data_IF_691601510434
#
_entry.id   IF_691601510434
#
_cell.length_a   1.000
_cell.length_b   1.000
_cell.length_c   1.000
_cell.angle_alpha   90.00
_cell.angle_beta   90.00
_cell.angle_gamma   90.00
#
_symmetry.space_group_name_H-M   'P 1'
#
loop_
_entity.id
_entity.type
_entity.pdbx_description
1 polymer ?
#
# COMPACT_ATOMS: atom_id res chain seq x y z
N UNK A 1 -16.20 -14.01 2.76
CA UNK A 1 -15.97 -12.64 1.94
C UNK A 1 -14.46 -12.60 1.61
N UNK A 2 -14.67 -11.76 0.27
CA UNK A 2 -12.88 -11.77 -0.27
C UNK A 2 -12.65 -10.30 -0.61
N UNK A 3 -11.36 -10.59 -0.18
CA UNK A 3 -10.87 -8.98 -0.25
C UNK A 3 -9.56 -9.17 -1.28
N UNK A 4 -9.40 -8.10 -2.26
CA UNK A 4 -8.39 -8.05 -2.83
C UNK A 4 -7.22 -7.12 -2.86
N UNK A 5 -6.19 -7.18 -2.66
CA UNK A 5 -5.09 -6.50 -2.41
C UNK A 5 -3.99 -6.25 -3.76
N UNK A 6 -3.89 -5.39 -3.90
CA UNK A 6 -3.03 -4.66 -5.13
C UNK A 6 -1.74 -4.05 -4.79
N UNK A 7 -0.73 -4.52 -4.65
CA UNK A 7 0.93 -3.99 -4.40
C UNK A 7 0.91 -2.24 -5.12
N UNK A 8 1.94 -1.61 -5.19
CA UNK A 8 2.10 -0.54 -5.27
C UNK A 8 2.22 -0.02 -7.03
N UNK A 9 1.08 1.06 -7.11
CA UNK A 9 0.77 1.33 -8.51
C UNK A 9 1.61 2.13 -8.86
N UNK A 10 2.18 2.40 -10.00
CA UNK A 10 3.35 2.80 -10.75
C UNK A 10 3.27 3.88 -11.86
N UNK A 11 3.04 5.20 -11.60
CA UNK A 11 2.79 5.60 -12.92
C UNK A 11 1.31 5.79 -13.43
N UNK A 12 1.30 6.33 -14.73
CA UNK A 12 -0.24 5.77 -15.66
C UNK A 12 -0.67 4.35 -16.29
N UNK A 13 0.94 4.39 -16.48
CA UNK A 13 0.85 2.59 -16.66
C UNK A 13 0.27 1.48 -16.06
N UNK A 14 0.71 1.78 -14.35
CA UNK A 14 -0.26 1.18 -13.00
C UNK A 14 -1.69 1.61 -12.63
N UNK A 15 -1.62 2.57 -12.85
CA UNK A 15 -3.12 2.97 -12.87
C UNK A 15 -4.07 2.67 -14.15
N UNK A 16 -3.54 2.78 -14.93
CA UNK A 16 -4.18 2.20 -16.16
C UNK A 16 -4.60 0.73 -16.43
N UNK A 17 -3.98 0.39 -15.85
CA UNK A 17 -3.88 -1.44 -15.84
C UNK A 17 -4.80 -1.65 -15.01
N UNK A 18 -4.60 -1.16 -13.61
CA UNK A 18 -6.16 -1.08 -12.33
C UNK A 18 -7.15 -0.99 -12.81
N UNK A 19 -7.31 0.27 -13.14
CA UNK A 19 -9.04 1.21 -13.63
C UNK A 19 -9.59 0.46 -14.79
N UNK A 20 -8.69 0.23 -16.21
CA UNK A 20 -9.07 -0.88 -17.11
C UNK A 20 -9.58 -2.35 -17.22
N UNK A 21 -8.76 -2.91 -16.04
CA UNK A 21 -9.33 -4.27 -15.95
C UNK A 21 -10.04 -4.61 -14.20
N UNK A 22 -10.36 -3.53 -13.38
CA UNK A 22 -10.64 -3.79 -12.21
C UNK A 22 -12.36 -4.59 -12.06
N UNK A 23 -13.11 -3.65 -12.81
CA UNK A 23 -14.29 -4.06 -12.69
C UNK A 23 -15.04 -5.76 -13.43
N UNK A 24 -13.91 -5.78 -13.80
CA UNK A 24 -14.06 -7.41 -14.77
C UNK A 24 -13.37 -8.09 -13.29
N UNK A 25 -12.28 -8.04 -12.83
CA UNK A 25 -11.62 -8.65 -11.84
C UNK A 25 -12.79 -8.90 -10.86
N UNK A 26 -13.55 -7.97 -10.27
CA UNK A 26 -13.98 -7.73 -9.30
C UNK A 26 -15.23 -8.61 -9.56
N UNK A 27 -16.05 -8.90 -10.69
CA UNK A 27 -16.95 -9.66 -11.00
C UNK A 27 -17.12 -11.09 -11.11
N UNK A 28 -15.91 -11.10 -12.04
CA UNK A 28 -15.28 -12.68 -11.90
C UNK A 28 -15.29 -13.44 -10.69
N UNK A 29 -14.22 -12.88 -9.81
CA UNK A 29 -13.80 -13.55 -8.89
C UNK A 29 -14.13 -12.98 -7.63
N UNK A 30 -15.72 -12.45 -7.54
CA UNK A 30 -16.88 -12.23 -6.94
C UNK A 30 -15.98 -11.33 -5.40
N UNK A 31 -15.79 -10.17 -5.94
CA UNK A 31 -14.13 -9.43 -4.63
C UNK A 31 -15.55 -8.29 -4.19
N UNK A 32 -15.27 -8.89 -2.97
CA UNK A 32 -16.25 -8.01 -1.48
C UNK A 32 -15.51 -6.51 -1.14
N UNK A 33 -14.21 -6.44 -1.59
CA UNK A 33 -13.36 -5.12 -0.70
C UNK A 33 -12.01 -4.85 -1.32
N UNK A 34 -11.42 -4.03 -1.80
CA UNK A 34 -10.43 -3.73 -3.15
C UNK A 34 -9.81 -2.66 -2.02
N UNK A 35 -8.52 -3.00 -2.04
CA UNK A 35 -7.13 -2.04 -1.21
C UNK A 35 -6.39 -2.02 -1.67
N UNK A 36 -5.74 -0.96 -2.54
CA UNK A 36 -4.71 -0.87 -3.18
C UNK A 36 -3.52 0.17 -2.90
N UNK A 37 -2.34 -0.14 -2.88
CA UNK A 37 -1.08 0.76 -2.91
C UNK A 37 -1.11 1.87 -3.77
N UNK A 38 -1.20 3.09 -3.09
CA UNK A 38 -1.47 4.41 -4.48
C UNK A 38 -0.35 5.58 -4.05
N UNK A 39 1.31 5.10 -3.16
CA UNK A 39 1.55 5.66 -3.15
C UNK A 39 2.88 6.38 -4.27
N UNK A 40 2.64 5.69 -5.59
CA UNK A 40 3.96 6.06 -7.04
C UNK A 40 2.77 6.02 -7.99
N UNK A 41 1.28 6.58 -7.26
CA UNK A 41 0.19 6.38 -8.63
C UNK A 41 0.36 7.64 -9.48
N UNK A 42 0.74 8.95 -8.74
CA UNK A 42 0.92 10.14 -9.65
C UNK A 42 1.54 9.91 -11.06
N UNK A 43 1.52 10.82 -12.34
CA UNK A 43 2.92 10.82 -13.61
C UNK A 43 3.92 10.66 -13.31
N UNK A 44 4.28 11.01 -12.31
CA UNK A 44 5.77 11.04 -12.08
C UNK A 44 6.43 9.64 -11.79
N UNK A 45 5.63 9.10 -11.29
CA UNK A 45 6.03 7.65 -10.59
C UNK A 45 6.23 7.38 -8.76
N UNK A 46 5.25 8.93 -8.33
CA UNK A 46 5.71 9.24 -6.95
C UNK A 46 4.90 10.21 -6.52
N UNK A 47 4.11 9.47 -5.30
CA UNK A 47 3.02 10.19 -4.74
C UNK A 47 1.65 10.25 -5.20
N UNK A 48 0.53 10.65 -5.01
CA UNK A 48 -0.73 10.30 -5.66
C UNK A 48 -1.48 11.61 -5.15
N UNK A 49 -1.94 12.03 -6.80
CA UNK A 49 -2.64 13.45 -6.72
C UNK A 49 -4.31 13.27 -6.28
N UNK A 50 -5.47 14.16 -5.72
CA UNK A 50 -6.50 14.08 -5.33
C UNK A 50 -7.48 12.92 -6.81
N UNK A 51 -6.91 13.93 -7.87
CA UNK A 51 -7.58 13.05 -9.38
C UNK A 51 -7.08 11.21 -9.94
N UNK A 52 -6.09 11.49 -9.04
CA UNK A 52 -5.35 9.53 -8.80
C UNK A 52 -6.56 9.08 -7.69
N UNK A 53 -6.41 9.43 -6.58
CA UNK A 53 -7.30 8.85 -5.75
C UNK A 53 -9.27 8.82 -6.19
N UNK A 54 -9.56 9.70 -7.04
CA UNK A 54 -11.19 9.64 -7.57
C UNK A 54 -11.14 8.87 -8.78
N UNK A 55 -10.19 8.99 -9.40
CA UNK A 55 -10.28 7.79 -10.50
C UNK A 55 -10.36 6.40 -10.21
N UNK A 56 -9.29 6.32 -9.50
CA UNK A 56 -9.04 4.56 -8.80
C UNK A 56 -10.43 3.76 -7.76
N UNK A 57 -11.10 5.17 -6.99
CA UNK A 57 -12.32 5.21 -6.12
C UNK A 57 -13.63 4.68 -7.35
N UNK A 58 -13.69 5.69 -8.37
CA UNK A 58 -14.63 5.68 -8.90
C UNK A 58 -14.32 3.94 -10.13
N UNK A 59 -12.94 3.68 -10.10
CA UNK A 59 -13.03 1.90 -10.65
C UNK A 59 -13.30 0.83 -9.81
N UNK A 60 -13.39 1.00 -8.52
CA UNK A 60 -14.45 0.45 -7.80
C UNK A 60 -13.32 0.12 -6.61
N UNK A 61 -11.97 0.82 -6.35
CA UNK A 61 -11.20 0.72 -5.12
C UNK A 61 -12.26 1.44 -3.88
N UNK A 62 -11.86 0.63 -2.52
CA UNK A 62 -12.53 0.66 -1.39
C UNK A 62 -11.93 1.95 -0.63
N UNK A 63 -10.51 1.11 -0.69
CA UNK A 63 -9.30 2.17 0.01
C UNK A 63 -7.72 2.21 -0.30
N UNK A 64 -7.40 3.10 -0.23
CA UNK A 64 -5.99 3.47 -0.53
C UNK A 64 -5.26 3.32 0.76
N UNK A 65 -4.15 2.70 0.35
CA UNK A 65 -2.86 2.58 0.98
C UNK A 65 -1.68 3.83 0.17
N UNK A 66 -0.55 4.12 1.56
CA UNK A 66 0.27 4.88 0.75
C UNK A 66 1.42 4.34 1.35
N UNK A 67 3.06 5.30 1.56
CA UNK A 67 3.86 5.13 2.04
C UNK A 67 5.14 6.36 2.37
N UNK A 68 6.38 6.37 1.47
CA UNK A 68 7.63 6.90 1.66
C UNK A 68 6.73 8.13 1.02
N UNK A 69 6.51 8.24 -0.15
CA UNK A 69 6.08 9.05 -1.19
C UNK A 69 4.74 9.38 -1.23
N UNK A 70 4.42 9.40 0.02
CA UNK A 70 2.45 9.87 0.53
C UNK A 70 2.90 11.86 0.59
N UNK A 71 3.54 12.24 0.61
CA UNK A 71 3.65 13.70 0.66
C UNK A 71 4.51 14.39 -0.76
N UNK A 72 4.63 13.87 -1.23
CA UNK A 72 5.01 13.99 -2.80
C UNK A 72 4.93 14.77 -3.68
N UNK A 73 3.22 15.04 -3.60
CA UNK A 73 2.29 15.46 -4.45
C UNK A 73 1.34 16.39 -3.46
N UNK A 74 2.02 17.85 -3.36
CA UNK A 74 1.44 19.24 -2.82
C UNK A 74 0.18 18.99 -2.16
N UNK A 75 -0.76 18.48 -3.08
CA UNK A 75 -2.14 18.85 -2.97
C UNK A 75 -2.90 17.57 -2.24
N UNK A 76 -1.97 16.30 -2.27
CA UNK A 76 -2.29 15.16 -0.89
C UNK A 76 -2.71 15.65 0.23
N UNK A 77 -2.02 16.82 0.66
CA UNK A 77 -1.93 17.21 2.70
C UNK A 77 -3.11 17.83 2.52
N UNK A 78 -3.72 18.31 1.96
CA UNK A 78 -4.99 18.84 1.79
C UNK A 78 -6.31 18.25 1.41
N UNK A 79 -5.75 17.03 0.74
CA UNK A 79 -6.69 16.24 0.27
C UNK A 79 -7.39 15.06 1.65
N UNK A 80 -5.80 14.53 1.95
CA UNK A 80 -5.99 13.05 2.92
C UNK A 80 -6.55 13.73 4.11
N UNK A 81 -6.82 15.10 4.60
CA UNK A 81 -7.43 15.29 5.49
C UNK A 81 -9.39 14.94 5.41
N UNK A 82 -9.37 15.16 4.74
CA UNK A 82 -11.30 15.12 4.17
C UNK A 82 -11.63 13.57 3.43
N UNK A 83 -10.52 12.88 2.73
CA UNK A 83 -10.76 11.75 2.04
C UNK A 83 -10.37 10.77 3.21
N UNK A 84 -11.44 9.85 3.96
CA UNK A 84 -11.19 9.21 4.41
C UNK A 84 -10.88 7.59 3.93
N UNK A 85 -10.57 7.43 2.64
CA UNK A 85 -10.36 6.58 2.62
C UNK A 85 -8.95 6.26 1.59
N UNK A 86 -8.43 7.43 1.86
CA UNK A 86 -6.62 7.78 1.39
C UNK A 86 -5.97 7.32 2.86
N UNK A 87 -5.50 6.33 3.06
CA UNK A 87 -4.29 6.32 4.56
C UNK A 87 -3.11 6.72 4.51
N UNK A 88 -2.32 7.21 5.14
CA UNK A 88 -0.93 7.37 4.94
C UNK A 88 -0.41 6.54 6.46
N UNK A 89 1.07 6.23 6.24
CA UNK A 89 1.43 5.12 7.45
C UNK A 89 1.36 6.24 8.72
N UNK A 90 1.08 4.86 9.79
CA UNK A 90 0.24 5.07 11.32
C UNK A 90 1.53 6.20 11.52
N UNK A 91 2.33 5.51 11.51
CA UNK A 91 3.99 5.90 12.43
C UNK A 91 4.89 7.11 11.39
N UNK A 92 4.21 8.26 10.99
CA UNK A 92 4.66 9.32 10.30
C UNK A 92 4.49 10.21 11.80
N UNK A 93 5.68 10.85 11.46
CA UNK A 93 5.59 12.31 12.84
C UNK A 93 4.60 12.85 13.20
N UNK A 94 4.20 13.12 14.47
CA UNK A 94 3.12 14.06 15.34
C UNK A 94 2.34 15.05 14.11
N UNK A 95 1.54 14.92 14.28
CA UNK A 95 0.75 16.10 13.34
C UNK A 95 0.38 15.87 12.25
N UNK A 96 1.21 14.69 11.45
CA UNK A 96 0.98 14.68 9.85
C UNK A 96 -1.11 14.26 9.80
N UNK A 97 -1.13 15.49 8.64
CA UNK A 97 -2.64 15.31 8.11
C UNK A 97 -2.92 13.73 8.13
N UNK A 98 -4.25 13.64 7.83
CA UNK A 98 -4.96 12.22 7.50
C UNK A 98 -4.69 10.96 8.62
N UNK A 99 -4.92 10.43 8.35
CA UNK A 99 -5.19 8.61 9.29
C UNK A 99 -4.53 7.94 8.95
N UNK A 100 -3.80 6.98 9.61
CA UNK A 100 -2.95 5.48 9.14
C UNK A 100 -3.67 4.42 9.30
N UNK A 101 -4.91 4.42 10.00
CA UNK A 101 -5.76 3.45 10.14
C UNK A 101 -7.04 3.98 9.85
N UNK A 102 -8.22 2.88 9.69
CA UNK A 102 -9.67 3.17 9.84
C UNK A 102 -10.05 2.08 9.50
N UNK A 103 -11.86 1.86 9.45
CA UNK A 103 -12.83 0.72 9.64
C UNK A 103 -13.87 1.31 8.52
N UNK A 104 -13.95 0.40 7.82
CA UNK A 104 -15.00 0.84 6.27
C UNK A 104 -15.72 -0.33 6.58
N UNK A 105 -17.10 -0.65 6.22
CA UNK A 105 -18.46 -1.81 6.15
C UNK A 105 -18.31 -1.86 4.68
N UNK A 106 -17.83 -3.71 4.20
CA UNK A 106 -17.97 -4.03 3.02
C UNK A 106 -19.56 -4.03 2.89
N UNK A 107 -19.81 -4.23 1.40
CA UNK A 107 -21.56 -4.58 0.98
C UNK A 107 -22.26 -5.60 1.60
N UNK A 108 -21.59 -6.64 2.22
CA UNK A 108 -22.10 -7.91 3.09
C UNK A 108 -22.18 -7.22 4.59
N UNK A 109 -21.85 -6.12 4.95
CA UNK A 109 -21.73 -5.67 6.69
C UNK A 109 -20.99 -5.75 7.30
N UNK A 110 -19.83 -6.56 6.39
CA UNK A 110 -18.40 -6.54 7.19
C UNK A 110 -17.43 -5.40 8.06
N UNK A 111 -17.10 -5.43 9.09
CA UNK A 111 -15.99 -4.26 9.37
C UNK A 111 -15.00 -4.48 8.90
N UNK A 112 -13.90 -3.56 8.13
CA UNK A 112 -13.00 -4.51 7.31
C UNK A 112 -11.82 -3.09 8.24
N UNK A 113 -10.92 -3.44 8.93
CA UNK A 113 -9.47 -2.50 9.30
C UNK A 113 -9.02 -2.77 8.18
N UNK A 114 -8.74 -1.68 8.35
CA UNK A 114 -7.15 -1.42 7.11
C UNK A 114 -5.74 -0.17 7.84
N UNK A 115 -5.12 -1.15 8.02
CA UNK A 115 -3.62 -0.09 8.95
C UNK A 115 -2.61 -0.01 7.87
N UNK A 116 -2.12 0.31 7.65
CA UNK A 116 -1.23 1.09 6.95
C UNK A 116 0.29 1.42 8.16
N UNK A 117 1.48 1.02 7.60
CA UNK A 117 2.30 0.91 8.81
C UNK A 117 3.92 1.25 7.28
N UNK A 118 4.61 1.89 8.17
CA UNK A 118 6.34 2.20 7.59
C UNK A 118 7.34 1.86 7.91
N UNK A 119 8.16 0.55 7.51
CA UNK A 119 9.22 0.18 8.42
C UNK A 119 10.04 1.44 8.43
N UNK A 120 11.28 0.83 9.41
CA UNK A 120 11.97 1.88 9.45
C UNK A 120 13.43 1.80 9.18
N UNK A 121 13.78 0.52 8.24
CA UNK A 121 14.92 0.37 7.98
C UNK A 121 15.06 0.45 6.20
N UNK A 122 16.08 1.51 5.77
CA UNK A 122 16.24 2.37 4.71
C UNK A 122 14.95 2.86 4.39
N UNK A 123 14.24 3.76 5.43
CA UNK A 123 13.06 4.10 4.78
C UNK A 123 12.88 5.75 5.31
N UNK A 124 12.17 6.50 4.92
CA UNK A 124 11.95 7.70 5.55
C UNK A 124 12.14 7.69 6.68
N UNK A 125 12.93 8.99 7.89
CA UNK A 125 12.65 9.09 9.11
C UNK A 125 11.12 9.00 9.65
N UNK A 126 10.54 7.65 10.53
CA UNK A 126 9.55 8.45 10.65
C UNK A 126 9.41 7.79 12.27
N UNK A 127 8.22 7.07 13.38
CA UNK A 127 8.36 6.75 14.22
C UNK A 127 8.98 4.98 14.34
N UNK A 128 9.15 4.36 15.27
CA UNK A 128 9.37 3.15 15.85
C UNK A 128 7.85 2.29 14.83
N UNK A 129 8.06 1.30 13.88
CA UNK A 129 7.14 0.76 13.40
C UNK A 129 6.65 -0.18 14.44
N UNK A 130 7.26 -0.49 15.37
CA UNK A 130 6.67 -2.25 16.12
C UNK A 130 6.33 -1.32 17.44
N UNK A 131 6.84 -0.04 17.95
CA UNK A 131 6.16 0.73 18.86
C UNK A 131 4.96 1.22 18.63
N UNK A 132 4.72 1.75 17.09
CA UNK A 132 3.26 2.20 17.25
C UNK A 132 2.17 0.93 17.00
N UNK A 133 2.94 -0.39 16.32
CA UNK A 133 1.82 -1.48 16.02
C UNK A 133 1.33 -1.94 17.07
N UNK A 134 2.14 -1.85 18.42
CA UNK A 134 1.77 -2.53 19.55
C UNK A 134 0.89 -1.36 20.40
N UNK A 135 0.89 -0.18 20.11
CA UNK A 135 0.17 1.21 20.49
C UNK A 135 -1.27 0.53 20.22
N UNK A 136 -0.98 0.30 18.73
CA UNK A 136 -2.06 -0.04 18.13
C UNK A 136 -3.14 -1.10 18.40
N UNK A 137 -2.11 -2.12 18.56
CA UNK A 137 -2.89 -3.75 19.02
C UNK A 137 -3.49 -3.38 20.44
N UNK A 138 -2.80 -2.77 21.09
CA UNK A 138 -3.32 -2.43 22.54
C UNK A 138 -4.72 -1.78 22.35
N UNK A 139 -4.85 -0.93 21.65
CA UNK A 139 -6.45 -0.22 21.20
C UNK A 139 -7.67 -0.68 20.70
N UNK A 140 -6.66 -1.47 19.78
CA UNK A 140 -8.06 -2.17 18.59
C UNK A 140 -7.64 -3.53 18.56
N UNK A 141 -8.63 -4.63 18.42
CA UNK A 141 -8.79 -5.97 18.77
C UNK A 141 -9.65 -6.93 17.52
N UNK A 142 -8.99 -7.29 17.11
CA UNK A 142 -9.81 -8.39 16.07
C UNK A 142 -10.69 -8.61 16.82
N UNK A 143 -12.05 -8.96 16.10
CA UNK A 143 -13.05 -10.09 16.54
C UNK A 143 -14.19 -9.11 17.38
N UNK A 144 -13.49 -7.54 17.76
CA UNK A 144 -14.42 -7.11 18.75
C UNK A 144 -14.29 -5.78 17.97
N UNK A 145 -13.57 -4.97 17.36
CA UNK A 145 -13.45 -4.10 16.92
C UNK A 145 -14.12 -3.67 15.20
N UNK A 146 -13.40 -4.82 14.29
CA UNK A 146 -13.31 -5.14 13.76
C UNK A 146 -13.56 -6.31 13.44
N UNK A 147 -13.92 -7.25 11.74
CA UNK A 147 -14.15 -8.45 11.67
C UNK A 147 -13.11 -8.70 10.95
N UNK A 148 -12.28 -8.40 10.55
CA UNK A 148 -10.93 -8.29 9.48
C UNK A 148 -10.09 -7.32 9.50
N UNK A 149 -9.14 -7.48 9.53
CA UNK A 149 -7.94 -6.75 9.89
C UNK A 149 -7.18 -6.85 8.71
N UNK A 150 -6.85 -5.64 7.85
CA UNK A 150 -5.39 -5.82 7.12
C UNK A 150 -4.65 -5.53 6.94
N UNK A 151 -3.60 -5.32 7.51
CA UNK A 151 -1.61 -4.22 7.27
C UNK A 151 -1.42 -4.29 6.08
N UNK A 152 -1.16 -3.14 5.66
CA UNK A 152 0.17 -2.80 4.83
C UNK A 152 0.79 -2.33 5.56
N UNK A 153 2.15 -3.00 4.97
CA UNK A 153 3.58 -2.79 5.76
C UNK A 153 4.73 -2.38 4.47
N UNK A 154 4.57 -1.21 4.04
CA UNK A 154 5.14 -0.56 3.69
C UNK A 154 6.79 -0.39 4.30
N UNK A 155 7.80 -1.24 3.51
CA UNK A 155 9.31 -1.33 3.96
C UNK A 155 10.13 -1.28 3.06
N UNK A 156 11.59 -1.70 3.26
CA UNK A 156 12.58 -1.94 2.04
C UNK A 156 12.94 -3.37 2.61
N UNK A 157 12.94 -3.64 3.89
CA UNK A 157 13.87 -4.94 4.46
C UNK A 157 13.28 -5.88 4.95
N UNK A 158 13.20 -7.45 4.63
CA UNK A 158 12.50 -8.45 4.48
C UNK A 158 12.90 -8.95 6.13
N UNK A 159 13.30 -8.65 6.47
CA UNK A 159 13.71 -9.16 7.89
C UNK A 159 12.45 -8.27 8.39
N UNK A 160 12.08 -7.41 8.78
CA UNK A 160 11.35 -5.90 9.05
C UNK A 160 10.09 -6.63 8.74
N UNK A 161 9.89 -6.95 7.49
CA UNK A 161 8.24 -7.43 7.41
C UNK A 161 8.21 -8.44 7.93
N UNK A 162 9.09 -9.33 7.83
CA UNK A 162 8.73 -10.64 8.56
C UNK A 162 8.64 -10.67 10.00
N UNK A 163 9.06 -9.59 10.61
CA UNK A 163 8.76 -9.06 11.67
C UNK A 163 7.62 -9.10 12.20
N UNK A 164 7.14 -8.00 11.78
CA UNK A 164 6.14 -7.38 11.68
C UNK A 164 4.94 -8.17 11.81
N UNK A 165 5.08 -9.22 10.78
CA UNK A 165 4.37 -10.16 10.55
C UNK A 165 3.78 -11.15 11.42
N UNK A 166 5.03 -11.32 12.65
CA UNK A 166 4.97 -12.24 13.47
C UNK A 166 4.56 -11.26 14.57
N UNK A 167 4.66 -10.53 14.82
CA UNK A 167 4.24 -9.40 15.63
C UNK A 167 2.47 -9.20 15.90
N UNK A 168 2.15 -9.57 14.57
CA UNK A 168 0.88 -9.36 14.05
C UNK A 168 0.24 -10.60 13.71
N UNK A 169 0.85 -11.67 13.90
CA UNK A 169 0.11 -12.56 13.77
C UNK A 169 -0.92 -13.45 15.21
N UNK A 170 -2.21 -13.66 14.67
CA UNK A 170 -3.45 -14.43 15.52
C UNK A 170 -4.14 -13.14 16.09
N UNK A 171 -3.75 -11.72 15.56
CA UNK A 171 -4.18 -10.34 15.91
C UNK A 171 -4.59 -9.74 14.49
N UNK A 172 -4.20 -10.09 13.24
CA UNK A 172 -4.53 -9.66 11.79
C UNK A 172 -5.33 -10.71 11.24
N UNK A 173 -6.02 -10.40 10.28
CA UNK A 173 -6.22 -11.43 9.28
C UNK A 173 -5.27 -11.40 7.98
N UNK A 174 -4.80 -10.37 7.53
CA UNK A 174 -3.22 -9.90 6.05
C UNK A 174 -2.56 -9.39 7.05
N UNK A 175 -1.25 -9.79 6.79
CA UNK A 175 0.06 -8.61 6.89
C UNK A 175 0.23 -9.02 5.93
N UNK A 176 0.49 -7.77 4.48
CA UNK A 176 1.09 -7.83 3.08
C UNK A 176 2.20 -6.60 2.89
N UNK A 177 3.52 -7.23 2.72
CA UNK A 177 4.38 -5.77 2.39
C UNK A 177 3.93 -5.07 0.78
N UNK A 178 4.46 -4.03 0.79
CA UNK A 178 4.23 -3.13 -0.33
C UNK A 178 6.32 -2.17 -0.35
N UNK A 179 6.61 -1.98 -1.00
CA UNK A 179 7.40 -0.89 -1.72
C UNK A 179 8.24 -1.01 -2.40
N UNK A 180 8.83 -2.53 -2.49
CA UNK A 180 10.10 -2.80 -3.24
C UNK A 180 9.71 -3.38 -4.58
N UNK A 181 8.47 -3.12 -4.85
CA UNK A 181 7.98 -3.78 -6.14
C UNK A 181 8.23 -4.86 -6.61
N UNK A 182 8.99 -5.65 -6.00
CA UNK A 182 9.02 -7.03 -6.67
C UNK A 182 7.91 -8.24 -5.93
N UNK A 183 7.23 -8.74 -6.59
CA UNK A 183 6.18 -9.94 -5.29
C UNK A 183 7.18 -10.76 -5.42
N UNK A 184 6.53 -10.78 -4.10
CA UNK A 184 7.42 -12.59 -3.43
C UNK A 184 6.17 -13.22 -3.59
N UNK A 185 6.68 -15.23 -3.66
CA UNK A 185 6.50 -16.36 -3.75
C UNK A 185 6.47 -16.82 -2.34
N UNK A 186 6.36 -16.42 -1.14
CA UNK A 186 6.00 -16.86 0.36
C UNK A 186 4.92 -16.65 1.21
N UNK A 187 3.91 -16.60 -0.14
CA UNK A 187 2.26 -16.95 0.68
C UNK A 187 2.71 -17.85 1.43
N UNK A 188 1.66 -17.39 2.67
CA UNK A 188 1.55 -18.02 3.66
C UNK A 188 0.64 -18.18 4.85
N UNK A 189 0.23 -19.03 5.57
CA UNK A 189 -0.63 -18.51 6.97
C UNK A 189 -0.24 -18.99 8.07
N UNK A 190 0.62 -17.97 9.20
CA UNK A 190 1.21 -17.96 10.28
C UNK A 190 0.46 -18.90 11.45
N UNK A 191 1.55 -19.18 12.09
CA UNK A 191 1.18 -19.90 13.16
C UNK A 191 -0.68 -20.04 13.79
N UNK A 192 -0.57 -18.69 14.37
CA UNK A 192 -1.91 -18.47 15.19
C UNK A 192 -2.91 -17.82 14.07
N UNK A 193 -3.49 -18.12 12.45
CA UNK A 193 -3.85 -17.53 11.79
C UNK A 193 -3.72 -16.56 10.62
N UNK A 194 -2.93 -15.87 10.99
CA UNK A 194 -2.66 -14.46 10.19
C UNK A 194 -2.28 -15.09 8.62
N UNK A 195 -2.63 -14.59 7.50
CA UNK A 195 -2.26 -14.74 6.31
C UNK A 195 -0.78 -13.64 5.96
N UNK A 196 0.17 -14.24 5.56
CA UNK A 196 1.04 -13.39 5.45
C UNK A 196 1.75 -13.11 3.86
N UNK A 197 2.40 -12.58 3.48
CA UNK A 197 2.94 -12.31 2.37
C UNK A 197 4.29 -10.69 2.28
N UNK A 198 5.39 -11.41 1.89
CA UNK A 198 6.73 -10.62 1.90
C UNK A 198 6.01 -9.49 1.50
N UNK A 199 5.84 -9.22 0.02
CA UNK A 199 5.81 -7.98 -0.76
C UNK A 199 4.80 -8.57 -1.95
N UNK A 200 3.67 -7.73 -2.26
CA UNK A 200 3.11 -8.00 -3.13
C UNK A 200 2.91 -7.63 -5.06
N UNK A 201 4.54 -6.84 -4.43
CA UNK A 201 4.52 -5.97 -5.90
C UNK A 201 4.31 -4.92 -6.20
N UNK A 202 4.50 -4.48 -7.65
CA UNK A 202 3.74 -3.56 -8.12
C UNK A 202 2.62 -3.73 -9.20
N UNK A 203 1.79 -3.02 -9.57
CA UNK A 203 0.96 -3.05 -10.91
C UNK A 203 1.86 -2.05 -11.52
N UNK A 204 2.31 -2.35 -12.77
CA UNK A 204 3.14 -1.36 -13.58
C UNK A 204 3.84 -1.92 -14.63
N UNK A 205 4.04 -1.31 -15.36
CA UNK A 205 5.13 -2.08 -16.47
C UNK A 205 6.39 -2.64 -16.36
N UNK A 206 6.32 -3.88 -16.32
CA UNK A 206 7.46 -5.27 -15.67
C UNK A 206 8.64 -4.76 -16.71
N UNK A 207 8.32 -4.16 -17.61
CA UNK A 207 9.45 -4.42 -19.07
C UNK A 207 10.44 -2.89 -18.51
N UNK A 208 10.73 -2.81 -17.28
CA UNK A 208 11.67 -1.93 -16.89
C UNK A 208 11.98 -2.06 -15.39
N UNK A 209 12.82 -1.39 -14.90
CA UNK A 209 13.39 -1.27 -13.70
C UNK A 209 12.54 -0.77 -12.08
N UNK A 210 11.66 -1.92 -11.55
CA UNK A 210 10.70 -1.49 -10.70
C UNK A 210 9.71 -0.65 -10.88
N UNK A 211 9.40 -0.52 -12.31
CA UNK A 211 7.96 0.39 -12.94
C UNK A 211 8.70 1.49 -13.03
N UNK A 212 9.88 1.86 -13.64
CA UNK A 212 10.82 3.10 -13.84
C UNK A 212 11.45 2.90 -15.50
N UNK A 213 11.76 3.72 -16.14
CA UNK A 213 12.01 3.63 -17.25
C UNK A 213 13.98 2.85 -17.43
N UNK A 214 13.95 1.76 -18.20
CA UNK A 214 15.26 1.33 -17.89
C UNK A 214 15.95 2.07 -18.64
N UNK A 215 16.33 2.79 -19.47
CA UNK A 215 17.53 3.26 -19.86
C UNK A 215 17.68 4.53 -19.38
N UNK A 216 17.32 4.75 -18.28
CA UNK A 216 17.38 6.04 -17.19
C UNK A 216 17.85 5.74 -15.98
N UNK A 217 17.18 4.37 -15.51
CA UNK A 217 17.83 3.54 -14.41
C UNK A 217 19.24 3.13 -14.79
N UNK A 218 19.58 2.36 -16.08
CA UNK A 218 20.83 2.01 -16.38
C UNK A 218 21.81 2.89 -16.61
N UNK A 219 21.68 4.15 -16.73
CA UNK A 219 22.11 5.30 -17.32
C UNK A 219 23.29 5.83 -15.69
N UNK A 220 21.87 5.88 -14.88
CA UNK A 220 21.81 6.10 -13.22
C UNK A 220 23.08 5.11 -12.96
N UNK A 221 22.82 3.52 -12.83
CA UNK A 221 24.06 2.78 -12.10
C UNK A 221 25.04 2.65 -12.63
N UNK A 222 25.01 3.21 -13.81
CA UNK A 222 26.43 3.03 -14.98
C UNK A 222 27.27 4.39 -14.88
N UNK A 223 26.36 5.32 -14.01
CA UNK A 223 27.37 7.04 -14.11
C UNK A 223 27.24 7.79 -15.10
N UNK A 224 26.55 7.13 -15.47
CA UNK A 224 26.17 8.14 -17.43
C UNK A 224 25.19 8.79 -16.77
N UNK A 225 25.18 10.36 -17.78
CA UNK A 225 24.22 11.23 -17.64
C UNK A 225 23.07 11.04 -16.45
N UNK A 226 22.91 12.06 -15.53
CA UNK A 226 21.69 11.99 -14.79
C UNK A 226 20.91 13.19 -15.14
N UNK A 227 20.08 12.10 -15.91
CA UNK A 227 18.66 12.08 -16.50
C UNK A 227 17.38 12.08 -15.63
N UNK A 228 16.34 13.28 -15.64
CA UNK A 228 15.51 12.87 -14.60
C UNK A 228 14.55 11.67 -14.79
N UNK A 229 14.42 10.79 -13.69
CA UNK A 229 13.93 9.61 -13.43
C UNK A 229 12.45 10.04 -13.86
N UNK A 230 11.84 9.34 -14.57
CA UNK A 230 10.63 8.65 -14.84
C UNK A 230 9.80 7.22 -15.30
N UNK A 231 8.49 7.14 -15.10
CA UNK A 231 7.95 5.82 -15.11
C UNK A 231 7.99 5.42 -16.42
N UNK A 232 7.98 3.95 -16.46
CA UNK A 232 8.26 3.21 -17.91
C UNK A 232 6.53 3.66 -18.17
N UNK A 233 6.47 3.45 -19.78
CA UNK A 233 4.91 4.13 -19.70
C UNK A 233 4.11 2.61 -20.43
N UNK A 234 4.41 1.55 -20.23
CA UNK A 234 3.85 0.17 -20.49
C UNK A 234 4.42 0.20 -22.22
#
# INVERSE_FOLDING_TARGET
>A
MKIFFLGDIVGKSGRSAVIDNLDNIIKDNKIEFVIVNGENAADEGIGITEKNCNDLFNSGVDVITTGNHVWDQKETTSHIEKEKRLLRPINLISNSPGRGFNIYNSKNGFKIGVLNVMGNVFMKKCKDAFEEADLFLNKFKLGKDYDFLVVDFHGEITSEKMAIGHLMDGKATLVVGTHTHVPTNDTRVLKNGTAYLTDAGMCGDYDSVIGMNKTNSLNRFQKKNSTKHFPAEG
#
